data_IF_298974288116
#
_entry.id   IF_298974288116
#
_cell.length_a   1.000
_cell.length_b   1.000
_cell.length_c   1.000
_cell.angle_alpha   90.00
_cell.angle_beta   90.00
_cell.angle_gamma   90.00
#
_symmetry.space_group_name_H-M   'P 1'
#
loop_
_entity.id
_entity.type
_entity.pdbx_description
1 polymer ?
#
# COMPACT_ATOMS: atom_id res chain seq x y z
N UNK A 1 67.65 26.53 46.04
CA UNK A 1 68.19 26.84 44.98
C UNK A 1 68.18 25.25 44.28
N UNK A 2 67.35 25.21 43.27
CA UNK A 2 67.30 25.41 41.34
C UNK A 2 68.11 24.71 41.08
N UNK A 3 67.99 23.80 40.02
CA UNK A 3 66.60 23.61 38.84
C UNK A 3 67.09 22.42 38.13
N UNK A 4 66.40 21.94 37.16
CA UNK A 4 66.28 21.30 36.12
C UNK A 4 67.16 20.28 35.80
N UNK A 5 66.95 19.02 35.06
CA UNK A 5 65.84 18.78 34.00
C UNK A 5 65.83 16.98 33.57
N UNK A 6 64.51 16.25 34.19
CA UNK A 6 64.70 15.35 32.86
C UNK A 6 63.99 14.90 32.61
N UNK A 7 63.01 15.33 31.64
CA UNK A 7 61.89 15.15 30.70
C UNK A 7 61.85 13.14 30.12
N UNK A 8 60.70 12.81 30.97
CA UNK A 8 60.83 11.17 30.28
C UNK A 8 60.00 11.13 28.98
N UNK A 9 61.09 10.32 27.87
CA UNK A 9 61.10 10.14 26.84
C UNK A 9 59.99 8.24 26.69
N UNK A 10 58.40 9.04 26.28
CA UNK A 10 57.63 7.67 25.62
C UNK A 10 56.61 8.05 25.72
N UNK A 11 55.46 7.48 24.92
CA UNK A 11 54.23 7.84 24.26
C UNK A 11 54.40 8.62 23.41
N UNK A 12 54.34 8.32 22.10
CA UNK A 12 53.81 9.21 21.02
C UNK A 12 53.68 8.34 19.83
N UNK A 13 53.42 6.95 19.87
CA UNK A 13 52.85 6.34 18.87
C UNK A 13 51.45 6.08 18.40
N UNK A 14 51.04 7.38 18.01
CA UNK A 14 49.99 7.69 18.12
C UNK A 14 49.05 6.72 16.53
N UNK A 15 47.81 6.28 17.19
CA UNK A 15 46.87 5.04 16.52
C UNK A 15 46.42 5.57 15.15
N UNK A 16 46.80 5.39 14.23
CA UNK A 16 46.54 5.10 12.93
C UNK A 16 46.07 3.85 12.17
N UNK A 17 45.55 3.20 12.87
CA UNK A 17 45.31 2.47 11.97
C UNK A 17 43.57 1.48 12.33
N UNK A 18 42.50 1.91 12.52
CA UNK A 18 41.42 1.14 13.02
C UNK A 18 40.36 2.08 12.39
N UNK A 19 39.83 2.63 11.26
CA UNK A 19 38.68 3.47 11.33
C UNK A 19 38.43 3.11 9.49
N UNK A 20 38.97 2.28 9.01
CA UNK A 20 38.37 2.15 7.43
C UNK A 20 37.52 0.94 7.89
N UNK A 21 36.34 1.13 6.66
CA UNK A 21 35.69 -0.02 6.55
C UNK A 21 34.45 -0.56 7.42
N UNK A 22 33.81 0.44 7.85
CA UNK A 22 31.92 -0.01 8.03
C UNK A 22 31.29 1.05 6.94
N UNK A 23 31.13 0.79 6.14
CA UNK A 23 30.75 1.68 4.70
C UNK A 23 29.00 0.66 5.12
N UNK A 24 27.81 1.33 5.45
CA UNK A 24 26.72 0.75 5.92
C UNK A 24 26.62 0.50 4.52
N UNK A 25 26.49 -0.70 3.87
CA UNK A 25 26.22 -1.47 2.55
C UNK A 25 24.33 -0.87 2.65
N UNK A 26 24.17 0.07 2.13
CA UNK A 26 22.98 0.60 1.19
C UNK A 26 22.55 -0.85 0.88
N UNK A 27 21.54 -1.72 1.80
CA UNK A 27 20.70 -2.89 0.71
C UNK A 27 20.11 -1.69 0.00
N UNK A 28 19.82 -1.96 -1.20
CA UNK A 28 19.07 -1.55 -2.44
C UNK A 28 17.64 -2.07 -2.26
N UNK A 29 17.16 -2.24 -1.34
CA UNK A 29 15.80 -2.43 -1.29
C UNK A 29 15.15 -1.67 -2.64
N UNK A 30 14.55 -2.58 -3.52
CA UNK A 30 13.98 -2.42 -4.48
C UNK A 30 12.27 -2.31 -4.45
N UNK A 31 11.69 -1.18 -2.96
CA UNK A 31 10.56 -1.10 -3.31
C UNK A 31 9.87 -1.00 -4.19
N UNK A 32 9.07 -1.84 -4.71
CA UNK A 32 8.29 -1.95 -6.05
C UNK A 32 6.89 -0.95 -5.85
N UNK A 33 6.56 0.38 -6.09
CA UNK A 33 5.65 0.83 -5.52
C UNK A 33 4.53 0.12 -6.05
N UNK A 34 3.40 -0.07 -4.81
CA UNK A 34 2.23 -1.16 -4.43
C UNK A 34 1.60 0.35 -4.99
N UNK A 35 0.51 0.17 -5.68
CA UNK A 35 -0.76 0.99 -6.79
C UNK A 35 -2.15 -0.03 -6.35
N UNK A 36 -2.80 0.62 -5.64
CA UNK A 36 -4.15 -0.12 -5.14
C UNK A 36 -5.27 0.36 -6.14
N UNK A 37 -5.83 0.28 -7.30
CA UNK A 37 -7.11 0.10 -7.70
C UNK A 37 -8.17 -0.46 -7.49
N UNK A 38 -9.40 0.08 -7.81
CA UNK A 38 -10.75 -0.60 -8.00
C UNK A 38 -11.24 -1.03 -9.59
N UNK A 39 -12.03 -2.14 -9.80
CA UNK A 39 -12.44 -2.96 -11.34
C UNK A 39 -13.22 -1.16 -11.59
N UNK A 40 -12.89 -0.64 -12.59
CA UNK A 40 -13.54 0.28 -13.49
C UNK A 40 -12.55 1.80 -13.19
N UNK A 41 -11.72 2.34 -11.85
CA UNK A 41 -10.94 2.96 -11.99
C UNK A 41 -9.85 3.05 -12.96
N UNK A 42 -9.45 4.09 -13.58
CA UNK A 42 -8.42 5.04 -14.46
C UNK A 42 -7.57 5.56 -13.28
N UNK A 43 -6.14 5.47 -13.49
CA UNK A 43 -5.24 6.49 -12.91
C UNK A 43 -4.36 6.64 -13.89
N UNK A 44 -3.82 7.46 -14.13
CA UNK A 44 -3.05 8.45 -15.00
C UNK A 44 -1.66 8.42 -14.28
N UNK A 45 -0.21 8.07 -14.59
CA UNK A 45 0.68 7.71 -14.14
C UNK A 45 1.45 9.08 -15.25
N UNK A 46 2.13 10.21 -14.68
CA UNK A 46 3.12 11.02 -15.06
C UNK A 46 4.63 10.57 -15.72
N UNK A 47 4.65 10.92 -17.01
CA UNK A 47 5.75 10.65 -17.63
C UNK A 47 6.54 11.77 -18.51
N UNK A 48 7.45 11.15 -18.70
CA UNK A 48 7.85 11.91 -20.31
C UNK A 48 8.79 11.42 -21.39
N UNK A 49 8.15 11.98 -22.76
CA UNK A 49 8.42 11.41 -23.70
C UNK A 49 8.66 9.32 -23.45
N UNK A 50 7.20 8.39 -22.92
CA UNK A 50 7.76 7.04 -23.03
C UNK A 50 7.88 6.66 -24.22
N UNK A 51 8.72 5.42 -23.79
CA UNK A 51 9.81 5.28 -25.15
C UNK A 51 8.99 3.49 -24.85
N UNK A 52 8.72 2.92 -23.77
CA UNK A 52 8.38 1.91 -23.70
C UNK A 52 7.31 1.35 -22.29
N UNK A 53 6.33 1.25 -22.40
CA UNK A 53 5.52 0.98 -21.44
C UNK A 53 4.95 -0.78 -21.80
N UNK A 54 3.96 -1.26 -20.54
CA UNK A 54 4.77 -2.91 -20.08
C UNK A 54 3.46 -2.89 -19.30
N UNK A 55 2.41 -3.96 -19.71
CA UNK A 55 1.61 -4.23 -18.65
C UNK A 55 1.67 -6.03 -18.49
N UNK A 56 1.80 -6.25 -17.05
CA UNK A 56 2.42 -7.73 -16.91
C UNK A 56 1.45 -8.85 -17.58
N UNK A 57 -0.50 -8.39 -17.14
CA UNK A 57 -1.45 -9.20 -17.16
C UNK A 57 -2.47 -8.13 -17.74
N UNK A 58 -3.02 -8.11 -19.08
CA UNK A 58 -4.14 -7.01 -19.15
C UNK A 58 -5.09 -7.33 -19.23
N UNK A 59 -5.48 -8.92 -18.54
CA UNK A 59 -6.96 -8.55 -17.97
C UNK A 59 -6.99 -8.21 -16.50
N UNK A 60 -5.78 -8.01 -15.61
CA UNK A 60 -6.36 -7.09 -14.43
C UNK A 60 -6.33 -5.59 -14.84
N UNK A 61 -5.55 -5.13 -15.75
CA UNK A 61 -5.59 -3.93 -15.76
C UNK A 61 -4.93 -3.56 -17.05
N UNK A 62 -5.10 -2.79 -17.83
CA UNK A 62 -4.51 -2.44 -18.66
C UNK A 62 -3.97 -0.73 -19.27
N UNK A 63 -3.47 -0.02 -20.28
CA UNK A 63 -3.32 0.41 -20.89
C UNK A 63 -4.43 1.29 -21.92
N UNK A 64 -4.35 2.51 -21.68
CA UNK A 64 -6.03 3.02 -22.72
C UNK A 64 -5.31 3.66 -23.53
N UNK A 65 -4.86 5.11 -22.83
CA UNK A 65 -3.69 5.73 -23.71
C UNK A 65 -2.46 6.03 -23.42
N UNK A 66 -1.05 6.92 -23.92
CA UNK A 66 -0.16 7.05 -23.62
C UNK A 66 0.38 8.03 -24.93
N UNK A 67 0.80 9.06 -23.77
CA UNK A 67 1.10 10.37 -24.58
C UNK A 67 2.41 10.81 -24.02
N UNK A 68 3.07 12.23 -24.30
CA UNK A 68 4.15 12.56 -23.75
C UNK A 68 4.29 12.87 -22.62
N UNK A 69 3.39 13.02 -21.89
CA UNK A 69 3.39 13.58 -20.67
C UNK A 69 2.72 12.54 -19.43
N UNK A 70 1.90 11.90 -20.24
CA UNK A 70 1.03 10.88 -19.36
C UNK A 70 0.70 9.73 -20.04
N UNK A 71 0.64 8.40 -19.09
CA UNK A 71 -0.03 7.31 -19.28
C UNK A 71 -1.39 6.96 -18.39
N UNK A 72 -2.35 6.52 -19.11
CA UNK A 72 -3.31 6.26 -18.48
C UNK A 72 -3.34 4.88 -18.81
N UNK A 73 -4.33 4.04 -17.20
CA UNK A 73 -4.63 2.57 -17.28
C UNK A 73 -5.49 2.32 -16.21
N UNK A 74 -6.21 1.77 -17.37
CA UNK A 74 -7.53 1.08 -16.14
C UNK A 74 -7.69 0.20 -15.59
N UNK A 75 -8.36 0.16 -14.57
CA UNK A 75 -8.47 -1.46 -14.08
C UNK A 75 -10.03 -2.34 -14.82
N UNK A 76 -9.00 -3.62 -15.13
CA UNK A 76 -10.55 -4.09 -15.63
C UNK A 76 -10.86 -5.13 -14.94
N UNK A 77 -10.02 -6.08 -14.25
CA UNK A 77 -10.30 -7.21 -13.46
C UNK A 77 -9.65 -7.41 -11.85
N UNK A 78 -10.62 -8.07 -11.12
CA UNK A 78 -9.25 -8.53 -9.71
C UNK A 78 -8.05 -9.01 -9.62
N UNK A 79 -7.25 -8.78 -9.20
CA UNK A 79 -5.74 -9.30 -9.35
C UNK A 79 -4.69 -8.46 -8.71
N UNK A 80 -3.83 -9.17 -8.85
CA UNK A 80 -2.14 -8.09 -8.97
C UNK A 80 -1.36 -8.53 -10.75
N UNK A 81 -1.14 -7.20 -11.29
CA UNK A 81 -0.14 -7.21 -12.07
C UNK A 81 1.04 -6.83 -12.21
N UNK A 82 2.26 -6.20 -12.95
CA UNK A 82 3.15 -5.97 -12.68
C UNK A 82 2.97 -4.53 -13.83
N UNK A 83 2.86 -2.85 -13.91
CA UNK A 83 2.93 -2.08 -14.83
C UNK A 83 4.50 -1.33 -14.92
N UNK A 84 4.66 -1.42 -15.95
CA UNK A 84 6.53 -0.55 -16.08
C UNK A 84 6.42 0.27 -17.10
N UNK A 85 7.29 0.81 -17.40
CA UNK A 85 7.48 1.81 -18.32
C UNK A 85 9.11 2.46 -18.39
N UNK A 86 9.33 2.83 -19.11
CA UNK A 86 10.80 3.76 -19.42
C UNK A 86 10.58 4.84 -20.85
N UNK A 87 10.62 6.21 -19.40
CA UNK A 87 10.77 6.99 -20.18
C UNK A 87 12.45 7.69 -20.26
N UNK A 88 12.45 9.16 -20.20
CA UNK A 88 13.54 10.08 -20.69
C UNK A 88 14.41 9.65 -19.14
N UNK A 89 13.49 9.37 -18.44
CA UNK A 89 14.52 9.35 -16.48
C UNK A 89 14.71 8.52 -16.29
N UNK A 90 14.63 6.61 -16.90
CA UNK A 90 14.52 6.26 -16.97
C UNK A 90 13.45 4.91 -16.86
N UNK A 91 13.91 3.56 -16.08
CA UNK A 91 12.44 3.10 -16.14
C UNK A 91 11.82 2.66 -14.52
N UNK A 92 10.97 3.11 -14.58
CA UNK A 92 9.66 2.82 -13.77
C UNK A 92 8.74 1.62 -13.32
N UNK A 93 8.70 1.17 -12.68
CA UNK A 93 7.87 -0.48 -12.22
C UNK A 93 7.35 0.15 -11.03
N UNK A 94 5.44 -0.61 -11.40
CA UNK A 94 4.87 -0.82 -10.37
C UNK A 94 3.93 -1.83 -10.02
N UNK A 95 3.70 -2.25 -8.64
CA UNK A 95 3.15 -3.44 -8.31
C UNK A 95 1.25 -3.05 -8.64
N UNK A 96 0.82 -3.24 -9.54
CA UNK A 96 -0.87 -2.74 -9.71
C UNK A 96 -1.60 -3.81 -8.74
N UNK A 97 -2.16 -3.41 -8.24
CA UNK A 97 -3.02 -4.66 -6.94
C UNK A 97 -5.17 -3.87 -7.29
N UNK A 98 -5.49 -4.76 -8.30
CA UNK A 98 -6.97 -4.09 -8.48
C UNK A 98 -7.86 -5.17 -7.52
N UNK A 99 -8.85 -4.67 -6.84
CA UNK A 99 -9.92 -4.56 -5.76
C UNK A 99 -11.19 -5.06 -6.64
N UNK A 100 -11.79 -5.93 -6.20
CA UNK A 100 -13.59 -5.95 -7.20
C UNK A 100 -14.74 -4.57 -6.25
N UNK A 101 -14.04 -4.66 -5.55
CA UNK A 101 -14.88 -3.11 -4.68
C UNK A 101 -14.25 -2.43 -3.73
N UNK A 102 -14.60 -1.49 -3.48
CA UNK A 102 -13.84 -0.93 -2.15
C UNK A 102 -14.48 -0.83 -0.94
N UNK A 103 -14.08 -1.77 -0.62
CA UNK A 103 -14.22 -2.22 0.94
C UNK A 103 -14.87 -1.68 2.18
N UNK A 104 -14.00 -0.09 2.11
CA UNK A 104 -14.35 0.95 2.82
C UNK A 104 -15.50 1.66 2.57
N UNK A 105 -15.67 1.91 1.67
CA UNK A 105 -16.95 2.22 1.22
C UNK A 105 -18.52 1.17 1.56
N UNK A 106 -18.18 -0.13 1.42
CA UNK A 106 -19.07 -0.57 1.39
C UNK A 106 -18.87 -0.87 3.27
N UNK A 107 -18.11 -0.66 3.65
CA UNK A 107 -18.35 -0.84 5.18
C UNK A 107 -18.75 0.56 5.96
N UNK A 108 -18.40 1.67 5.36
CA UNK A 108 -19.16 2.88 5.48
C UNK A 108 -20.72 2.77 5.61
N UNK A 109 -20.96 1.95 4.25
CA UNK A 109 -22.46 2.03 3.83
C UNK A 109 -23.07 0.80 4.76
N UNK A 110 -22.26 -0.33 5.60
CA UNK A 110 -23.19 -0.37 6.38
C UNK A 110 -22.95 0.04 7.59
N UNK A 111 -21.89 0.39 8.40
CA UNK A 111 -21.85 1.57 9.34
C UNK A 111 -23.42 2.77 9.57
N UNK A 112 -23.79 3.20 8.52
CA UNK A 112 -24.58 3.78 8.35
C UNK A 112 -26.00 3.33 8.81
N UNK A 113 -26.10 1.96 7.88
CA UNK A 113 -26.98 1.23 8.22
C UNK A 113 -27.27 0.85 9.89
N UNK A 114 -26.10 0.41 10.80
CA UNK A 114 -26.20 0.22 12.21
C UNK A 114 -26.53 1.21 12.79
N UNK A 115 -25.91 2.44 12.03
CA UNK A 115 -26.84 3.27 13.10
C UNK A 115 -27.59 3.49 13.05
N UNK A 116 -28.65 3.37 11.64
CA UNK A 116 -30.23 3.58 11.56
C UNK A 116 -31.07 2.95 12.92
N UNK A 117 -30.90 1.82 12.86
CA UNK A 117 -31.07 0.33 13.55
C UNK A 117 -30.90 0.69 15.02
N UNK A 118 -29.89 1.79 15.79
CA UNK A 118 -29.60 1.97 17.31
C UNK A 118 -29.06 0.84 18.12
N UNK A 119 -28.31 0.16 17.42
CA UNK A 119 -27.49 -1.19 17.61
C UNK A 119 -26.07 -0.37 18.22
N UNK A 120 -25.70 0.10 18.99
CA UNK A 120 -24.12 0.66 19.20
C UNK A 120 -23.11 -0.40 19.40
N UNK A 121 -23.97 -1.75 20.24
CA UNK A 121 -22.63 -2.76 20.50
C UNK A 121 -22.44 -3.45 19.25
N UNK A 122 -23.04 -3.58 17.69
CA UNK A 122 -22.66 -4.05 16.53
C UNK A 122 -21.52 -3.15 15.51
N UNK A 123 -20.06 -3.25 15.51
CA UNK A 123 -19.70 -2.73 14.46
C UNK A 123 -19.08 -3.71 13.29
N UNK A 124 -18.41 -2.77 12.87
CA UNK A 124 -17.82 -3.44 11.12
C UNK A 124 -15.89 -3.16 11.53
N UNK A 125 -15.57 -4.56 11.04
CA UNK A 125 -13.99 -4.00 10.46
C UNK A 125 -14.24 -4.38 8.86
N UNK A 126 -12.98 -3.50 8.27
CA UNK A 126 -12.61 -3.95 6.97
C UNK A 126 -11.76 -4.79 6.57
N UNK A 127 -11.90 -5.97 6.60
CA UNK A 127 -10.44 -6.91 6.00
C UNK A 127 -10.40 -6.72 4.11
N UNK A 128 -9.45 -6.18 3.95
CA UNK A 128 -9.22 -5.49 2.25
C UNK A 128 -8.92 -7.19 1.76
N UNK A 129 -7.99 -7.82 2.41
CA UNK A 129 -7.08 -9.10 1.93
C UNK A 129 -8.45 -10.19 0.80
N UNK A 130 -9.36 -10.46 2.12
CA UNK A 130 -10.67 -10.65 1.50
C UNK A 130 -11.90 -10.57 1.07
N UNK A 131 -11.59 -8.90 0.58
CA UNK A 131 -12.86 -8.36 0.00
C UNK A 131 -13.68 -8.10 0.61
N UNK A 132 -13.65 -8.28 2.22
CA UNK A 132 -15.21 -8.46 3.10
C UNK A 132 -15.17 -7.49 3.93
N UNK A 133 -16.21 -7.40 4.66
CA UNK A 133 -16.54 -6.49 6.09
C UNK A 133 -17.38 -7.41 7.21
N UNK A 134 -16.23 -7.66 8.45
CA UNK A 134 -16.85 -8.19 9.17
C UNK A 134 -17.90 -7.57 9.94
N UNK A 135 -18.59 -8.51 10.61
CA UNK A 135 -19.66 -7.55 11.48
C UNK A 135 -19.79 -8.33 12.78
N UNK A 136 -19.26 -7.48 13.29
CA UNK A 136 -18.55 -7.36 15.11
C UNK A 136 -19.40 -7.09 16.07
N UNK A 137 -19.39 -7.86 17.55
CA UNK A 137 -20.40 -7.21 18.38
C UNK A 137 -21.42 -8.13 19.52
N UNK A 138 -22.44 -7.94 19.90
CA UNK A 138 -23.30 -8.29 20.49
C UNK A 138 -25.06 -7.70 19.84
N UNK A 139 -25.79 -8.61 20.15
CA UNK A 139 -27.20 -8.38 20.13
C UNK A 139 -27.89 -8.53 21.35
N UNK A 140 -28.76 -7.97 21.79
CA UNK A 140 -30.35 -8.26 22.69
C UNK A 140 -30.76 -9.73 22.55
N UNK A 141 -31.42 -9.97 21.50
CA UNK A 141 -32.36 -10.54 20.94
C UNK A 141 -31.94 -11.67 19.53
N UNK A 142 -32.92 -12.11 18.92
CA UNK A 142 -32.48 -12.59 17.97
C UNK A 142 -33.62 -11.66 16.86
N UNK A 143 -34.35 -11.53 16.88
CA UNK A 143 -35.13 -10.77 16.70
C UNK A 143 -34.33 -9.19 16.05
N UNK A 144 -33.57 -8.25 17.04
CA UNK A 144 -32.83 -7.73 16.48
C UNK A 144 -31.48 -7.96 15.55
N UNK A 145 -30.89 -9.63 15.56
CA UNK A 145 -29.81 -10.08 14.96
C UNK A 145 -30.92 -10.22 13.09
N UNK A 146 -31.92 -10.82 12.74
CA UNK A 146 -32.72 -10.66 11.81
C UNK A 146 -33.05 -9.48 11.68
N UNK A 147 -33.33 -8.42 11.99
CA UNK A 147 -33.11 -7.18 11.93
C UNK A 147 -31.92 -6.44 10.77
N UNK A 148 -31.14 -6.95 11.32
CA UNK A 148 -29.75 -6.75 11.11
C UNK A 148 -29.27 -7.35 9.82
N UNK A 149 -29.43 -8.69 9.88
CA UNK A 149 -29.25 -9.02 8.40
C UNK A 149 -30.39 -9.02 7.15
N UNK A 150 -31.53 -8.33 7.76
CA UNK A 150 -32.42 -7.95 7.19
C UNK A 150 -32.31 -6.39 6.09
N UNK A 151 -31.56 -5.90 7.20
CA UNK A 151 -31.26 -4.00 6.50
C UNK A 151 -29.81 -4.56 5.38
N UNK A 152 -29.10 -5.32 5.69
CA UNK A 152 -27.99 -5.18 5.30
C UNK A 152 -27.92 -6.44 3.64
N UNK A 153 -29.22 -7.20 3.64
CA UNK A 153 -29.78 -7.62 2.71
C UNK A 153 -28.85 -8.09 1.74
N UNK A 154 -28.61 -6.81 0.68
CA UNK A 154 -27.79 -6.60 -0.38
C UNK A 154 -26.88 -6.49 -0.45
N UNK A 155 -25.58 -6.28 1.15
CA UNK A 155 -24.44 -6.63 1.12
C UNK A 155 -24.08 -7.87 2.00
N UNK A 156 -25.00 -8.73 1.78
CA UNK A 156 -24.78 -10.41 2.77
C UNK A 156 -23.65 -10.65 2.29
N UNK A 157 -23.84 -10.97 1.03
CA UNK A 157 -22.30 -11.72 0.27
C UNK A 157 -20.74 -10.67 0.89
N UNK A 158 -20.66 -9.73 1.18
CA UNK A 158 -19.29 -8.83 1.10
C UNK A 158 -19.33 -8.59 3.04
N UNK A 159 -20.31 -9.91 4.07
CA UNK A 159 -20.24 -9.75 5.15
C UNK A 159 -19.51 -11.01 5.79
N UNK A 160 -19.18 -11.63 6.87
CA UNK A 160 -18.71 -12.55 7.37
C UNK A 160 -18.70 -12.00 8.89
#
# INVERSE_FOLDING_TARGET
MAKRTFKILTAGLLGLALFLFIHPISECSSDVELVKMIVGETRIFPTRSPSRVVIGNPAVADVTDANNSEITVNAKGPGTTTFAYKDVYGEQSFQIRVYSVDIFKTKERIDNLLKKLNLPEVYTQAEEEEGKVFLLGRVKTADERERVFTAIGPLKDRIV
#
